data_IF_631735722593
#
_entry.id   IF_631735722593
#
_cell.length_a   1.000
_cell.length_b   1.000
_cell.length_c   1.000
_cell.angle_alpha   90.00
_cell.angle_beta   90.00
_cell.angle_gamma   90.00
#
_symmetry.space_group_name_H-M   'P 1'
#
loop_
_entity.id
_entity.type
_entity.pdbx_description
1 polymer ?
#
# COMPACT_ATOMS: atom_id res chain seq x y z
N UNK A 1 -27.01 4.89 -68.21
CA UNK A 1 -25.89 4.27 -69.00
C UNK A 1 -25.74 3.06 -68.65
N UNK A 2 -25.10 1.76 -68.22
CA UNK A 2 -24.37 0.52 -68.47
C UNK A 2 -23.60 -0.01 -67.76
N UNK A 3 -23.47 -0.72 -67.58
CA UNK A 3 -22.33 -1.84 -66.80
C UNK A 3 -21.75 -1.72 -65.40
N UNK A 4 -20.98 -2.29 -64.85
CA UNK A 4 -20.63 -3.73 -64.15
C UNK A 4 -21.71 -3.88 -62.53
N UNK A 5 -21.35 -5.05 -62.11
CA UNK A 5 -20.56 -6.36 -62.03
C UNK A 5 -20.96 -7.46 -61.39
N UNK A 6 -20.17 -8.40 -61.20
CA UNK A 6 -20.26 -9.27 -60.67
C UNK A 6 -19.74 -9.18 -58.87
N UNK A 7 -19.59 -9.96 -57.70
CA UNK A 7 -18.98 -10.89 -57.86
C UNK A 7 -19.69 -12.89 -56.89
N UNK A 8 -19.17 -13.68 -57.51
CA UNK A 8 -18.84 -14.93 -56.99
C UNK A 8 -19.47 -15.33 -55.59
N UNK A 9 -20.63 -16.09 -55.23
CA UNK A 9 -21.11 -16.69 -54.23
C UNK A 9 -19.73 -17.58 -53.66
N UNK A 10 -18.47 -17.38 -53.06
CA UNK A 10 -17.83 -18.46 -52.43
C UNK A 10 -18.55 -19.60 -51.12
N UNK A 11 -17.83 -20.58 -51.20
CA UNK A 11 -18.72 -21.20 -49.68
C UNK A 11 -17.28 -21.96 -49.31
N UNK A 12 -17.14 -20.93 -48.08
CA UNK A 12 -16.12 -21.35 -46.58
C UNK A 12 -17.20 -20.97 -45.47
N UNK A 13 -17.77 -22.26 -44.66
CA UNK A 13 -17.31 -22.98 -43.53
C UNK A 13 -15.55 -22.60 -43.14
N UNK A 14 -15.81 -21.26 -42.87
CA UNK A 14 -15.33 -20.84 -42.04
C UNK A 14 -15.47 -20.87 -40.23
N UNK A 15 -14.34 -22.20 -40.33
CA UNK A 15 -14.22 -22.75 -38.62
C UNK A 15 -14.44 -21.58 -37.79
N UNK A 16 -15.05 -22.11 -36.24
CA UNK A 16 -15.19 -21.11 -35.50
C UNK A 16 -14.18 -21.45 -34.66
N UNK A 17 -13.60 -20.17 -35.04
CA UNK A 17 -11.67 -19.98 -34.32
C UNK A 17 -12.31 -19.34 -32.62
N UNK A 18 -12.38 -20.28 -32.16
CA UNK A 18 -12.22 -19.81 -30.48
C UNK A 18 -10.85 -19.24 -29.92
N UNK A 19 -9.61 -19.91 -30.65
CA UNK A 19 -8.93 -18.83 -30.25
C UNK A 19 -8.33 -17.31 -30.99
N UNK A 20 -9.74 -17.24 -31.44
CA UNK A 20 -9.89 -15.50 -31.64
C UNK A 20 -10.80 -14.51 -30.05
N UNK A 21 -11.33 -15.32 -29.43
CA UNK A 21 -12.26 -14.65 -28.41
C UNK A 21 -11.22 -14.14 -27.35
N UNK A 22 -11.16 -12.91 -27.17
CA UNK A 22 -10.42 -12.28 -26.22
C UNK A 22 -10.96 -13.11 -24.61
N UNK A 23 -10.21 -13.13 -23.51
CA UNK A 23 -10.38 -14.00 -22.38
C UNK A 23 -11.61 -13.47 -21.61
N UNK A 24 -12.42 -14.00 -21.23
CA UNK A 24 -13.47 -13.71 -20.09
C UNK A 24 -13.03 -12.43 -18.91
N UNK A 25 -11.76 -12.31 -18.49
CA UNK A 25 -10.92 -11.44 -17.85
C UNK A 25 -10.92 -9.74 -18.39
N UNK A 26 -11.02 -9.70 -19.02
CA UNK A 26 -11.27 -8.17 -19.99
C UNK A 26 -12.12 -7.78 -20.45
N UNK A 27 -13.32 -9.15 -20.45
CA UNK A 27 -14.56 -9.02 -20.58
C UNK A 27 -15.18 -8.45 -19.12
N UNK A 28 -14.82 -9.37 -18.31
CA UNK A 28 -15.05 -9.00 -16.77
C UNK A 28 -13.88 -7.48 -16.14
N UNK A 29 -13.32 -6.75 -17.19
CA UNK A 29 -12.89 -5.53 -16.47
C UNK A 29 -11.11 -5.94 -15.86
N UNK A 30 -11.13 -6.55 -15.55
CA UNK A 30 -10.19 -7.04 -14.33
C UNK A 30 -8.78 -7.01 -14.89
N UNK A 31 -8.03 -5.71 -15.34
CA UNK A 31 -6.82 -6.19 -15.93
C UNK A 31 -6.05 -6.27 -14.74
N UNK A 32 -5.35 -7.20 -14.58
CA UNK A 32 -4.35 -7.60 -13.51
C UNK A 32 -2.70 -7.11 -13.78
N UNK A 33 -2.77 -6.57 -14.59
CA UNK A 33 -1.26 -6.20 -14.77
C UNK A 33 -1.02 -4.42 -14.51
N UNK A 34 -2.91 -3.69 -14.93
CA UNK A 34 -2.74 -2.49 -14.43
C UNK A 34 -2.83 -2.52 -12.70
N UNK A 35 -3.35 -3.57 -12.21
CA UNK A 35 -3.31 -3.52 -10.81
C UNK A 35 -2.39 -3.27 -10.09
N UNK A 36 -1.01 -4.56 -10.92
CA UNK A 36 0.15 -4.64 -10.64
C UNK A 36 0.94 -3.86 -10.42
N UNK A 37 0.75 -2.85 -12.03
CA UNK A 37 1.68 -1.30 -12.11
C UNK A 37 1.04 -0.13 -10.97
N UNK A 38 -0.35 -0.25 -10.78
CA UNK A 38 -0.40 0.97 -9.57
C UNK A 38 -0.02 0.58 -8.50
N UNK A 39 -0.06 -1.34 -7.98
CA UNK A 39 0.74 -1.15 -6.50
C UNK A 39 2.43 -1.15 -6.32
N UNK A 40 2.74 -1.14 -7.71
CA UNK A 40 3.88 -0.49 -8.05
C UNK A 40 4.43 0.63 -8.19
N UNK A 41 3.22 1.72 -8.37
CA UNK A 41 3.45 2.94 -8.30
C UNK A 41 3.33 3.27 -6.90
N UNK A 42 2.35 2.80 -6.28
CA UNK A 42 2.52 3.04 -4.91
C UNK A 42 3.44 3.08 -3.67
N UNK A 43 4.39 1.83 -4.36
CA UNK A 43 5.24 1.36 -3.67
C UNK A 43 6.62 2.85 -3.99
N UNK A 44 6.65 3.44 -5.10
CA UNK A 44 7.33 4.23 -5.44
C UNK A 44 7.31 6.04 -4.95
N UNK A 45 7.84 6.38 -4.10
CA UNK A 45 7.69 7.70 -3.36
C UNK A 45 8.16 8.82 -4.25
N UNK A 46 8.46 8.62 -5.53
CA UNK A 46 8.29 9.36 -6.41
C UNK A 46 6.98 9.52 -7.10
N UNK A 47 6.64 8.66 -7.38
CA UNK A 47 4.81 8.63 -7.98
C UNK A 47 3.87 9.38 -6.98
N UNK A 48 2.90 9.35 -8.08
CA UNK A 48 1.98 10.43 -7.45
C UNK A 48 0.61 9.92 -6.66
N UNK A 49 1.26 9.71 -5.21
CA UNK A 49 0.19 9.84 -4.01
C UNK A 49 -1.06 10.85 -4.43
N UNK A 50 -2.14 10.19 -5.13
CA UNK A 50 -2.98 10.87 -5.08
C UNK A 50 -4.17 11.36 -4.30
N UNK A 51 -4.67 12.56 -3.77
CA UNK A 51 -5.45 12.60 -2.61
C UNK A 51 -6.46 11.93 -2.57
N UNK A 52 -7.20 11.26 -3.53
CA UNK A 52 -8.19 9.68 -3.71
C UNK A 52 -7.74 8.98 -2.76
N UNK A 53 -6.79 8.48 -2.41
CA UNK A 53 -6.16 7.51 -1.67
C UNK A 53 -6.02 8.07 0.00
N UNK A 54 -6.90 9.09 0.01
CA UNK A 54 -7.13 9.73 1.46
C UNK A 54 -8.45 9.77 1.80
N UNK A 55 -9.51 9.48 0.52
CA UNK A 55 -10.65 9.83 0.43
C UNK A 55 -11.67 8.20 0.82
N UNK A 56 -11.02 7.52 0.40
CA UNK A 56 -11.62 5.93 0.76
C UNK A 56 -11.49 5.87 2.06
N UNK A 57 -12.09 6.17 3.26
CA UNK A 57 -12.07 5.63 4.52
C UNK A 57 -12.28 4.37 5.11
N UNK A 58 -11.32 3.55 3.79
CA UNK A 58 -11.36 1.71 4.32
C UNK A 58 -10.22 1.12 5.06
N UNK A 59 -11.37 1.38 6.40
CA UNK A 59 -10.15 0.39 7.36
C UNK A 59 -9.50 -1.09 6.96
N UNK A 60 -10.50 -1.79 6.06
CA UNK A 60 -9.81 -3.07 5.41
C UNK A 60 -9.14 -3.16 5.12
N UNK A 61 -8.57 -2.27 4.17
CA UNK A 61 -6.60 -2.57 3.86
C UNK A 61 -5.96 -2.76 4.39
N UNK A 62 -5.82 -1.47 5.56
CA UNK A 62 -5.09 -1.08 6.84
C UNK A 62 -4.77 -2.70 7.60
N UNK A 63 -6.64 -2.97 7.94
CA UNK A 63 -6.23 -4.21 8.56
C UNK A 63 -5.58 -5.71 7.93
N UNK A 64 -5.80 -5.41 6.66
CA UNK A 64 -5.09 -6.26 6.46
C UNK A 64 -3.64 -6.79 6.15
N UNK A 65 -2.94 -5.91 5.98
CA UNK A 65 -1.53 -5.59 5.63
C UNK A 65 -1.25 -5.70 7.62
N UNK A 66 -2.01 -5.16 8.35
CA UNK A 66 -1.71 -5.18 10.24
C UNK A 66 -1.67 -7.16 9.70
N UNK A 67 -3.25 -7.64 9.67
CA UNK A 67 -2.82 -9.20 10.03
C UNK A 67 -1.97 -9.99 8.81
N UNK A 68 -1.66 -9.60 7.68
CA UNK A 68 -0.52 -9.95 7.20
C UNK A 68 0.70 -10.30 8.09
N UNK A 69 1.14 -9.09 8.51
CA UNK A 69 2.32 -8.72 9.30
C UNK A 69 2.19 -9.24 10.30
N UNK A 70 1.32 -9.51 11.74
CA UNK A 70 1.28 -10.39 12.06
C UNK A 70 1.28 -11.83 11.67
N UNK A 71 0.27 -12.31 10.75
CA UNK A 71 0.77 -13.60 10.24
C UNK A 71 1.80 -14.27 9.88
N UNK A 72 2.97 -13.21 9.58
CA UNK A 72 4.45 -13.38 9.07
C UNK A 72 5.15 -13.14 10.54
N UNK A 73 5.28 -12.75 11.40
CA UNK A 73 5.42 -13.27 12.74
C UNK A 73 5.21 -14.48 14.01
N UNK A 74 3.86 -14.76 13.38
CA UNK A 74 3.06 -16.35 13.58
C UNK A 74 3.92 -16.68 13.09
N UNK A 75 4.14 -16.64 11.75
CA UNK A 75 5.24 -18.16 11.03
C UNK A 75 6.80 -18.31 11.87
N UNK A 76 6.89 -16.91 12.11
CA UNK A 76 8.34 -16.76 12.99
C UNK A 76 8.03 -17.99 14.28
N UNK A 77 7.03 -18.05 14.79
CA UNK A 77 7.08 -18.80 16.16
C UNK A 77 6.96 -17.58 16.94
N UNK A 78 6.58 -16.45 16.86
CA UNK A 78 6.89 -15.40 17.74
C UNK A 78 4.75 -14.87 18.11
N UNK A 79 4.08 -15.03 19.09
CA UNK A 79 2.49 -14.93 19.60
C UNK A 79 2.61 -12.95 19.88
N UNK A 80 3.30 -12.34 18.78
CA UNK A 80 3.60 -11.17 19.32
C UNK A 80 2.40 -10.24 18.96
N UNK A 81 0.78 -10.57 18.78
CA UNK A 81 -0.32 -10.22 18.24
C UNK A 81 -0.49 -9.16 19.11
N UNK A 82 -0.54 -8.92 20.68
CA UNK A 82 -0.85 -8.04 21.18
C UNK A 82 0.21 -6.66 21.52
N UNK A 83 1.29 -6.77 21.47
CA UNK A 83 1.73 -6.08 20.78
C UNK A 83 1.87 -5.24 19.38
N UNK A 84 1.58 -5.46 18.19
CA UNK A 84 0.81 -4.90 16.67
C UNK A 84 -0.11 -4.52 17.13
N UNK A 85 -1.12 -4.80 17.94
CA UNK A 85 -2.31 -4.08 18.18
C UNK A 85 -2.15 -2.99 19.60
N UNK A 86 -1.57 -3.07 20.15
CA UNK A 86 -1.53 -2.31 21.24
C UNK A 86 -0.56 -1.20 21.04
N UNK A 87 0.54 -1.07 20.29
CA UNK A 87 1.45 -0.35 19.63
C UNK A 87 0.70 0.43 18.23
N UNK A 88 0.27 -0.48 17.63
CA UNK A 88 -0.66 0.40 16.18
C UNK A 88 -1.58 1.27 17.09
N UNK A 89 -2.60 1.00 17.95
CA UNK A 89 -3.39 1.84 18.31
C UNK A 89 -2.69 2.88 19.26
N UNK A 90 -1.90 2.69 19.77
CA UNK A 90 -1.03 3.46 20.80
C UNK A 90 -0.76 5.00 19.85
N UNK A 91 -0.12 4.07 18.85
CA UNK A 91 0.55 5.24 17.74
C UNK A 91 -0.26 5.63 16.99
N UNK A 92 -1.84 5.11 16.66
CA UNK A 92 -2.79 6.26 15.38
C UNK A 92 -3.22 7.08 16.51
N UNK A 93 -3.44 6.94 18.23
CA UNK A 93 -3.99 7.88 18.87
C UNK A 93 -2.78 8.82 18.90
N UNK A 94 -1.54 8.61 19.45
CA UNK A 94 -0.34 9.50 19.26
C UNK A 94 -0.52 9.99 17.70
N UNK A 95 -0.44 10.29 16.74
CA UNK A 95 0.05 10.17 15.34
C UNK A 95 -1.73 11.38 15.42
N UNK A 96 -2.91 10.70 15.82
CA UNK A 96 -3.74 11.71 15.58
C UNK A 96 -3.79 13.05 16.76
N UNK A 97 -3.20 12.89 17.91
CA UNK A 97 -3.40 13.62 19.02
C UNK A 97 -2.26 14.48 18.21
N UNK A 98 -0.94 14.10 17.72
CA UNK A 98 -0.07 15.24 17.77
C UNK A 98 -0.21 16.37 16.21
N UNK A 99 -1.25 15.20 15.17
CA UNK A 99 -1.42 16.43 13.83
C UNK A 99 -2.43 16.90 14.16
N UNK A 100 -3.51 16.32 15.21
CA UNK A 100 -4.42 17.76 15.27
C UNK A 100 -4.19 18.69 16.67
N UNK A 101 -2.78 18.74 17.26
CA UNK A 101 -2.05 19.43 17.46
C UNK A 101 -1.07 20.50 16.78
N UNK A 102 -1.10 20.23 15.64
CA UNK A 102 0.06 20.65 14.50
C UNK A 102 -1.16 21.38 13.89
N UNK A 103 -2.29 21.18 13.71
CA UNK A 103 -3.30 21.21 12.41
C UNK A 103 -3.80 23.28 12.86
N UNK A 104 -3.89 23.57 11.98
CA UNK A 104 -4.56 24.80 12.23
C UNK A 104 -6.16 24.76 12.32
N UNK A 105 -6.63 25.64 12.59
CA UNK A 105 -7.80 25.15 13.09
C UNK A 105 -9.18 25.38 12.80
N UNK A 106 -9.18 25.47 11.24
CA UNK A 106 -9.63 25.17 10.19
C UNK A 106 -9.99 23.51 9.43
N UNK A 107 -8.67 23.13 9.55
CA UNK A 107 -8.24 21.56 9.66
C UNK A 107 -8.11 20.59 10.05
N UNK A 108 -8.61 20.26 10.64
CA UNK A 108 -8.71 18.71 11.50
C UNK A 108 -8.79 17.67 11.07
N UNK A 109 -7.91 16.22 11.46
CA UNK A 109 -7.92 15.21 10.33
C UNK A 109 -8.69 13.93 10.91
N UNK A 110 -9.46 13.42 10.18
CA UNK A 110 -10.18 12.06 11.40
C UNK A 110 -8.92 10.86 11.79
N UNK A 111 -9.66 10.67 13.26
CA UNK A 111 -8.73 9.28 13.88
C UNK A 111 -8.96 8.09 12.48
N UNK A 112 -9.86 7.59 11.77
CA UNK A 112 -9.94 6.82 10.67
C UNK A 112 -8.56 7.29 9.63
N UNK A 113 -8.74 8.30 9.01
CA UNK A 113 -7.74 9.04 7.79
C UNK A 113 -6.26 8.46 8.79
N UNK A 114 -6.65 8.93 9.82
CA UNK A 114 -5.07 8.41 10.38
C UNK A 114 -4.42 7.35 10.35
N UNK A 115 -5.59 6.17 10.35
CA UNK A 115 -5.16 4.94 10.78
C UNK A 115 -5.05 4.36 9.60
N UNK A 116 -5.80 4.43 8.63
CA UNK A 116 -5.49 4.28 7.42
C UNK A 116 -4.45 4.59 6.49
N UNK A 117 -4.09 5.84 6.60
CA UNK A 117 -2.74 6.58 6.33
C UNK A 117 -1.53 5.64 7.12
N UNK A 118 -1.64 5.16 7.85
CA UNK A 118 -0.58 4.52 8.60
C UNK A 118 -0.29 3.11 8.16
N UNK A 119 -1.76 2.74 8.46
CA UNK A 119 -1.44 0.87 7.67
C UNK A 119 -1.02 0.84 6.09
N UNK A 120 -1.43 2.21 5.22
CA UNK A 120 -1.33 1.51 4.30
C UNK A 120 0.11 1.86 3.98
N UNK A 121 0.59 2.84 5.01
CA UNK A 121 2.10 2.72 4.88
C UNK A 121 3.07 1.42 5.64
N UNK A 122 2.29 0.84 6.10
CA UNK A 122 2.89 -0.50 6.47
C UNK A 122 2.92 -1.50 5.13
N UNK A 123 2.11 -1.52 4.27
CA UNK A 123 2.55 -2.62 3.30
C UNK A 123 4.03 -3.04 3.08
N UNK A 124 5.33 -2.16 3.16
CA UNK A 124 6.68 -2.29 2.73
C UNK A 124 7.28 -3.04 3.77
N UNK A 125 6.64 -3.05 5.08
CA UNK A 125 6.97 -4.03 6.30
C UNK A 125 6.25 -5.26 6.33
N UNK A 126 5.18 -4.77 5.49
CA UNK A 126 4.59 -6.70 5.91
C UNK A 126 5.62 -7.58 4.76
N UNK A 127 5.72 -6.87 3.38
CA UNK A 127 6.44 -7.53 2.59
C UNK A 127 7.58 -8.34 3.08
N UNK A 128 8.20 -6.86 3.58
CA UNK A 128 9.59 -7.44 4.41
C UNK A 128 9.58 -8.58 5.58
N UNK A 129 8.59 -8.03 6.15
CA UNK A 129 8.46 -9.57 7.01
C UNK A 129 7.92 -10.60 6.99
N UNK A 130 7.25 -10.59 5.82
CA UNK A 130 7.00 -12.17 4.88
C UNK A 130 8.32 -12.79 4.28
N UNK A 131 9.45 -11.80 3.37
CA UNK A 131 10.65 -11.95 3.15
C UNK A 131 11.72 -12.40 4.01
N UNK A 132 11.39 -11.72 5.52
CA UNK A 132 12.41 -12.36 6.54
C UNK A 132 11.96 -13.80 7.28
N UNK A 133 10.56 -14.11 7.22
CA UNK A 133 10.00 -15.39 7.56
C UNK A 133 10.72 -16.86 6.34
N UNK A 134 10.58 -15.95 5.51
CA UNK A 134 10.90 -17.03 4.44
C UNK A 134 12.57 -17.81 4.20
N UNK A 135 13.43 -16.25 4.23
CA UNK A 135 14.87 -16.18 4.25
C UNK A 135 15.37 -16.34 5.34
N UNK A 136 15.00 -15.99 6.24
CA UNK A 136 15.32 -16.06 8.25
C UNK A 136 16.66 -15.24 7.92
N UNK A 137 16.49 -13.46 7.76
CA UNK A 137 17.01 -12.51 7.58
C UNK A 137 17.95 -12.41 9.04
N UNK A 138 18.31 -12.93 9.39
CA UNK A 138 19.68 -12.81 10.29
C UNK A 138 20.91 -12.01 10.49
N UNK A 139 21.12 -10.79 11.05
CA UNK A 139 22.08 -10.00 10.62
C UNK A 139 22.34 -8.79 10.39
N UNK A 140 23.36 -7.96 10.00
CA UNK A 140 23.59 -6.64 9.95
C UNK A 140 22.98 -6.61 8.48
N UNK A 141 22.77 -7.28 7.78
CA UNK A 141 21.93 -7.15 6.12
C UNK A 141 20.25 -7.02 6.76
N UNK A 142 19.67 -7.61 7.85
CA UNK A 142 18.49 -7.58 8.35
C UNK A 142 18.07 -6.61 8.42
N UNK A 143 18.62 -5.74 9.61
CA UNK A 143 18.52 -4.56 9.85
C UNK A 143 18.63 -3.23 9.37
N UNK A 144 19.75 -3.44 7.95
CA UNK A 144 19.21 -2.74 7.00
C UNK A 144 18.97 -2.55 6.45
N UNK A 145 18.26 -3.30 5.92
CA UNK A 145 16.71 -3.38 4.84
C UNK A 145 15.87 -2.99 5.67
N UNK A 146 15.49 -3.74 7.30
CA UNK A 146 14.47 -2.64 7.74
C UNK A 146 14.64 -1.29 8.33
N UNK A 147 15.69 -1.31 8.65
CA UNK A 147 16.07 0.06 8.78
C UNK A 147 15.47 1.17 7.58
N UNK A 148 16.05 0.57 6.34
CA UNK A 148 15.39 1.28 5.10
C UNK A 148 14.24 1.48 5.01
N UNK A 149 13.26 0.27 5.14
CA UNK A 149 12.52 0.03 5.13
C UNK A 149 10.81 0.88 6.21
N UNK A 150 11.61 0.92 6.80
CA UNK A 150 10.87 2.28 7.88
C UNK A 150 11.08 3.19 7.70
N UNK A 151 12.18 3.59 7.17
CA UNK A 151 12.71 4.91 6.48
C UNK A 151 11.71 5.16 5.73
N UNK A 152 11.24 4.64 4.67
CA UNK A 152 10.85 4.64 3.33
C UNK A 152 9.33 4.36 3.79
N UNK A 153 8.84 3.89 5.13
CA UNK A 153 7.54 3.78 5.26
C UNK A 153 7.45 5.03 5.95
N UNK A 154 8.35 5.94 6.74
CA UNK A 154 8.24 6.76 7.67
C UNK A 154 8.11 8.00 6.72
N UNK A 155 8.85 7.87 5.82
CA UNK A 155 9.03 9.04 4.79
C UNK A 155 7.75 9.35 3.77
N UNK A 156 7.54 8.31 3.43
CA UNK A 156 5.90 8.31 2.58
C UNK A 156 4.99 8.65 3.60
N UNK A 157 4.11 8.11 4.79
CA UNK A 157 3.62 8.78 5.54
C UNK A 157 3.39 10.00 5.81
N UNK A 158 4.72 10.52 6.45
CA UNK A 158 5.12 11.91 6.34
C UNK A 158 4.57 13.04 5.49
N UNK A 159 5.09 12.54 3.95
CA UNK A 159 4.66 12.95 2.63
C UNK A 159 2.89 12.96 2.17
N UNK A 160 2.26 12.12 2.93
CA UNK A 160 0.48 12.02 2.99
C UNK A 160 0.47 13.03 3.87
N UNK A 161 0.90 13.03 5.35
CA UNK A 161 0.01 13.80 6.06
C UNK A 161 0.36 15.16 6.04
N UNK A 162 1.73 15.78 5.17
CA UNK A 162 2.40 16.55 5.10
C UNK A 162 1.22 17.40 3.76
N UNK A 163 0.56 16.67 3.16
CA UNK A 163 -0.39 16.61 1.81
C UNK A 163 -1.71 17.30 2.38
N UNK A 164 -1.95 16.26 3.26
CA UNK A 164 -3.42 16.25 4.36
C UNK A 164 -3.70 17.88 4.72
N UNK A 165 -2.55 18.20 5.20
CA UNK A 165 -2.81 19.56 6.36
C UNK A 165 -2.14 20.36 5.45
N UNK A 166 -1.79 20.30 4.70
CA UNK A 166 -0.94 21.51 3.63
C UNK A 166 0.32 21.86 4.35
N UNK A 167 0.62 21.29 4.94
CA UNK A 167 1.96 21.69 6.34
C UNK A 167 3.44 21.73 5.39
N UNK A 168 3.30 21.84 4.41
CA UNK A 168 4.67 21.33 3.38
C UNK A 168 6.23 22.40 4.21
N UNK A 169 5.79 22.96 4.80
CA UNK A 169 7.07 23.70 5.66
C UNK A 169 7.67 22.89 7.04
N UNK A 170 6.48 22.23 7.35
CA UNK A 170 6.21 21.37 8.79
C UNK A 170 7.00 19.88 8.99
N UNK A 171 7.30 19.64 7.27
CA UNK A 171 7.33 17.93 6.71
C UNK A 171 8.03 17.24 7.50
N UNK A 172 9.36 17.85 8.12
CA UNK A 172 10.03 17.16 9.23
C UNK A 172 9.48 16.89 10.54
N UNK A 173 8.85 17.92 11.05
CA UNK A 173 8.25 17.66 12.22
C UNK A 173 7.73 16.10 12.44
N UNK A 174 6.52 15.96 11.49
CA UNK A 174 5.68 14.72 11.35
C UNK A 174 6.73 13.93 10.59
N UNK A 175 7.37 14.01 10.31
CA UNK A 175 8.58 12.59 9.50
C UNK A 175 9.02 12.03 11.05
N UNK A 176 9.38 12.38 12.28
CA UNK A 176 10.07 12.22 13.30
C UNK A 176 9.60 11.03 13.94
N UNK A 177 8.13 11.29 14.29
CA UNK A 177 6.96 10.25 15.27
C UNK A 177 6.60 9.07 14.12
N UNK A 178 6.35 9.65 12.48
CA UNK A 178 6.61 8.71 11.82
C UNK A 178 7.39 7.44 11.59
N UNK A 179 8.36 7.90 11.25
CA UNK A 179 10.04 6.72 11.30
C UNK A 179 9.88 6.32 12.73
N UNK A 180 10.01 6.73 13.76
CA UNK A 180 9.72 6.03 15.47
C UNK A 180 8.68 4.97 15.35
N UNK A 181 7.77 5.09 14.50
CA UNK A 181 6.47 4.63 14.90
C UNK A 181 7.06 3.03 13.78
N UNK A 182 7.48 3.47 12.90
CA UNK A 182 7.77 1.98 11.57
C UNK A 182 8.77 1.51 12.09
N UNK A 183 10.07 2.25 12.81
CA UNK A 183 10.97 1.60 13.54
C UNK A 183 10.83 0.28 14.63
N UNK A 184 9.84 1.13 15.43
CA UNK A 184 9.26 -0.13 16.22
C UNK A 184 8.59 -0.91 15.36
N UNK A 185 7.85 -1.27 14.36
CA UNK A 185 7.58 -2.19 13.79
C UNK A 185 8.86 -3.18 13.22
N UNK A 186 9.46 -2.32 12.36
CA UNK A 186 10.83 -3.08 12.40
C UNK A 186 11.26 -3.63 12.80
N UNK A 187 11.64 -3.42 14.05
CA UNK A 187 12.08 -4.04 15.41
C UNK A 187 11.74 -5.21 15.59
N UNK A 188 9.99 -5.63 15.43
CA UNK A 188 9.11 -6.54 15.92
C UNK A 188 9.48 -7.26 14.67
N UNK A 189 9.48 -7.19 13.89
CA UNK A 189 9.60 -7.79 12.19
C UNK A 189 10.91 -9.08 12.08
N UNK A 190 12.21 -8.57 13.21
CA UNK A 190 13.25 -8.95 13.64
C UNK A 190 13.19 -10.16 14.67
N UNK A 191 13.00 -9.46 15.77
CA UNK A 191 13.52 -9.44 17.15
C UNK A 191 12.75 -10.06 17.54
#
# INVERSE_FOLDING_TARGET
MFIPNQDSANKNADDYDYDNEPPLLEELGINFDHIRQKTFAVLNPVGSASADVIADQDLAGPLVFCLLFGASLLLHGKLQFGYIYGIGLLGCVGMYSLLNLMAEESKSISFTCTASVLGYCLLPMSILSMIAAVLSLRGVLGYGIAAAAAFWCGSTSSKLFSITLQMEGQRLLVAYPCILLYCVFALLAIF
#
